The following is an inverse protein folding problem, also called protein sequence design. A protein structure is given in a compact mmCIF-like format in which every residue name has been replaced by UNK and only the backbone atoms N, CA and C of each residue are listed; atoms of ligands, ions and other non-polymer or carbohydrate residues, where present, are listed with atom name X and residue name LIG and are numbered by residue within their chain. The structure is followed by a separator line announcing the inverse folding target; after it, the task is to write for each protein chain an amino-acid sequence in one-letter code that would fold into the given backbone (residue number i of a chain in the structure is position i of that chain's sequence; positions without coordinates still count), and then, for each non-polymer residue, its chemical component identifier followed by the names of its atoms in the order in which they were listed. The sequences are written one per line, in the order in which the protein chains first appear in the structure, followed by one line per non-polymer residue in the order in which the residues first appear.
data_IF_325822415322
#
_entry.id   IF_325822415322
#
_cell.length_a   1.000
_cell.length_b   1.000
_cell.length_c   1.000
_cell.angle_alpha   90.00
_cell.angle_beta   90.00
_cell.angle_gamma   90.00
#
_symmetry.space_group_name_H-M   'P 1'
#
loop_
_entity.id
_entity.type
_entity.pdbx_description
1 polymer ?
#
# COMPACT_ATOMS: atom_id res chain seq x y z
N UNK A 1 -12.64 -27.59 -48.84
CA UNK A 1 -10.57 -27.38 -49.41
C UNK A 1 -10.53 -26.35 -49.38
N UNK A 2 -9.65 -25.60 -48.68
CA UNK A 2 -9.59 -24.17 -48.03
C UNK A 2 -8.49 -24.33 -49.11
N UNK A 3 -7.73 -24.01 -50.37
CA UNK A 3 -6.48 -23.88 -50.99
C UNK A 3 -5.47 -24.17 -50.45
N UNK A 4 -5.14 -25.06 -49.67
CA UNK A 4 -3.87 -25.12 -48.84
C UNK A 4 -3.49 -26.27 -49.13
N UNK A 5 -2.16 -25.90 -49.37
CA UNK A 5 -1.31 -27.64 -49.87
C UNK A 5 -0.17 -27.63 -48.75
N UNK A 6 -0.55 -29.18 -48.37
CA UNK A 6 0.37 -29.34 -47.38
C UNK A 6 1.42 -29.97 -48.22
N UNK A 7 2.81 -29.58 -47.48
CA UNK A 7 4.19 -29.82 -48.47
C UNK A 7 4.77 -30.75 -47.50
N UNK A 8 5.55 -31.95 -47.74
CA UNK A 8 6.73 -32.50 -47.07
C UNK A 8 7.52 -32.17 -47.24
N UNK A 9 8.73 -31.36 -46.31
CA UNK A 9 10.31 -31.01 -47.24
C UNK A 9 11.24 -31.84 -45.94
N UNK A 10 12.18 -32.63 -46.42
CA UNK A 10 13.08 -33.28 -45.96
C UNK A 10 14.91 -32.63 -46.39
N UNK A 11 15.42 -31.84 -45.26
CA UNK A 11 16.67 -31.33 -45.25
C UNK A 11 17.71 -32.79 -45.56
N UNK A 12 18.37 -32.00 -46.94
CA UNK A 12 19.24 -33.28 -47.54
C UNK A 12 20.96 -32.93 -47.10
N UNK A 13 21.09 -31.74 -46.75
CA UNK A 13 22.39 -31.29 -46.77
C UNK A 13 22.62 -30.62 -46.31
N UNK A 14 23.33 -29.60 -45.30
CA UNK A 14 23.44 -28.52 -45.01
C UNK A 14 24.54 -27.55 -45.91
N UNK A 15 24.36 -26.26 -46.34
CA UNK A 15 25.24 -25.67 -47.29
C UNK A 15 25.06 -24.18 -46.95
N UNK A 16 26.39 -23.50 -47.89
CA UNK A 16 26.39 -22.02 -47.15
C UNK A 16 25.95 -21.80 -48.87
N UNK A 17 25.03 -20.80 -48.37
CA UNK A 17 24.94 -19.79 -49.78
C UNK A 17 25.60 -18.34 -49.72
N UNK A 18 26.27 -18.51 -51.27
CA UNK A 18 26.95 -17.64 -51.53
C UNK A 18 26.66 -16.24 -51.92
N UNK A 19 25.24 -16.61 -52.62
CA UNK A 19 24.77 -15.58 -53.66
C UNK A 19 22.92 -15.76 -53.87
N UNK A 20 22.59 -15.10 -54.08
CA UNK A 20 20.87 -15.34 -54.15
C UNK A 20 20.56 -14.40 -56.16
N UNK A 21 20.03 -15.07 -56.60
CA UNK A 21 19.23 -14.69 -58.05
C UNK A 21 17.82 -14.82 -58.35
N UNK A 22 17.65 -13.92 -58.60
CA UNK A 22 15.86 -13.50 -58.61
C UNK A 22 15.86 -14.33 -59.88
N UNK A 23 14.94 -15.12 -60.52
CA UNK A 23 14.79 -15.90 -61.63
C UNK A 23 13.79 -15.53 -62.89
N UNK A 24 13.68 -16.20 -63.86
CA UNK A 24 12.76 -14.87 -64.71
C UNK A 24 11.33 -15.59 -64.49
N UNK A 25 11.05 -16.28 -63.70
CA UNK A 25 9.59 -17.37 -63.03
C UNK A 25 9.23 -16.21 -61.61
N UNK A 26 10.03 -15.39 -61.00
CA UNK A 26 10.00 -14.97 -60.27
C UNK A 26 10.20 -15.67 -58.81
N UNK A 27 10.81 -16.22 -58.62
CA UNK A 27 11.52 -17.28 -57.68
C UNK A 27 13.13 -16.78 -57.25
N UNK A 28 13.53 -16.88 -55.88
CA UNK A 28 14.97 -16.63 -55.76
C UNK A 28 15.74 -18.26 -56.06
N UNK A 29 16.54 -18.01 -56.80
CA UNK A 29 17.80 -19.45 -56.77
C UNK A 29 18.96 -18.74 -56.29
N UNK A 30 19.96 -19.80 -55.54
CA UNK A 30 20.82 -19.46 -54.87
C UNK A 30 22.32 -20.41 -55.38
N UNK A 31 23.29 -20.04 -55.78
CA UNK A 31 24.68 -20.59 -55.40
C UNK A 31 24.83 -20.90 -54.00
N UNK A 32 25.04 -22.21 -53.91
CA UNK A 32 25.59 -22.80 -52.50
C UNK A 32 26.61 -23.96 -52.62
N UNK A 33 27.64 -23.72 -51.77
CA UNK A 33 28.98 -24.45 -51.23
C UNK A 33 28.41 -25.84 -50.57
N UNK A 34 28.44 -26.85 -50.66
CA UNK A 34 28.97 -27.91 -49.55
C UNK A 34 29.61 -27.35 -48.30
N UNK A 35 29.35 -27.79 -47.09
CA UNK A 35 30.29 -27.33 -46.25
C UNK A 35 31.10 -28.80 -45.74
N UNK A 36 32.05 -28.36 -45.69
CA UNK A 36 33.25 -29.88 -45.43
C UNK A 36 32.72 -30.35 -44.71
N UNK A 37 32.74 -31.77 -44.12
CA UNK A 37 32.48 -32.56 -42.87
C UNK A 37 34.40 -32.64 -42.11
N UNK A 38 33.84 -32.18 -40.94
CA UNK A 38 35.38 -31.79 -39.93
C UNK A 38 35.42 -33.56 -39.49
N UNK A 39 36.97 -33.75 -39.74
CA UNK A 39 37.35 -34.84 -39.26
C UNK A 39 37.35 -34.69 -37.74
N UNK A 40 36.78 -35.71 -37.09
CA UNK A 40 36.59 -35.52 -35.22
C UNK A 40 37.02 -37.09 -34.43
N UNK A 41 37.70 -36.58 -33.60
CA UNK A 41 38.35 -37.95 -32.80
C UNK A 41 36.66 -38.77 -32.67
N UNK A 42 36.80 -39.85 -32.56
CA UNK A 42 35.72 -40.79 -32.43
C UNK A 42 35.65 -40.89 -30.74
N UNK A 43 36.88 -40.63 -29.88
CA UNK A 43 36.77 -40.62 -28.83
C UNK A 43 35.78 -39.59 -28.01
N UNK A 44 36.14 -38.45 -28.83
CA UNK A 44 35.38 -37.15 -28.34
C UNK A 44 33.70 -37.40 -29.13
N UNK A 45 33.58 -37.92 -29.97
CA UNK A 45 32.07 -37.97 -30.30
C UNK A 45 31.13 -38.29 -29.19
N UNK A 46 31.76 -39.98 -28.96
CA UNK A 46 31.35 -40.65 -27.61
C UNK A 46 31.36 -39.83 -26.41
N UNK A 47 31.83 -39.13 -26.11
CA UNK A 47 31.99 -38.34 -24.68
C UNK A 47 30.86 -37.74 -24.80
N UNK A 48 31.05 -36.40 -25.73
CA UNK A 48 29.86 -35.73 -26.16
C UNK A 48 28.62 -36.13 -26.22
N UNK A 49 28.38 -37.28 -26.75
CA UNK A 49 27.00 -38.36 -27.08
C UNK A 49 26.36 -38.75 -25.70
N UNK A 50 27.09 -39.06 -25.09
CA UNK A 50 26.85 -39.64 -23.68
C UNK A 50 26.72 -38.51 -22.71
N UNK A 51 27.31 -37.55 -23.30
CA UNK A 51 26.88 -36.32 -21.91
C UNK A 51 25.30 -35.64 -22.40
N UNK A 52 25.01 -35.63 -24.08
CA UNK A 52 23.92 -35.19 -24.14
C UNK A 52 22.86 -35.95 -24.11
N UNK A 53 23.20 -37.40 -23.60
CA UNK A 53 21.80 -38.01 -23.72
C UNK A 53 21.26 -37.93 -22.28
N UNK A 54 22.39 -37.87 -21.24
CA UNK A 54 22.44 -37.66 -19.98
C UNK A 54 21.80 -36.25 -19.82
N UNK A 55 22.29 -35.51 -19.89
CA UNK A 55 21.61 -33.91 -19.72
C UNK A 55 20.37 -33.51 -20.50
N UNK A 56 19.78 -34.32 -22.20
CA UNK A 56 18.64 -34.47 -22.28
C UNK A 56 17.52 -35.06 -21.57
N UNK A 57 18.30 -36.23 -20.80
CA UNK A 57 17.37 -37.50 -19.86
C UNK A 57 17.15 -35.87 -18.75
N UNK A 58 17.59 -35.43 -18.12
CA UNK A 58 17.32 -34.67 -17.13
C UNK A 58 16.33 -33.42 -17.16
N UNK A 59 16.34 -32.90 -18.80
CA UNK A 59 16.04 -31.90 -18.89
C UNK A 59 14.19 -32.11 -19.50
N UNK A 60 14.29 -33.57 -20.12
CA UNK A 60 12.91 -34.32 -20.22
C UNK A 60 12.24 -35.04 -18.65
N UNK A 61 12.65 -35.12 -18.08
CA UNK A 61 12.51 -35.70 -16.50
C UNK A 61 11.67 -34.14 -15.86
N UNK A 62 12.68 -33.28 -15.71
CA UNK A 62 12.12 -31.70 -15.27
C UNK A 62 11.55 -31.25 -15.95
N UNK A 63 10.72 -31.09 -17.40
CA UNK A 63 10.39 -30.40 -17.70
C UNK A 63 9.26 -31.29 -19.00
N UNK A 64 8.05 -30.60 -18.95
CA UNK A 64 6.87 -30.90 -19.38
C UNK A 64 6.82 -30.98 -20.54
N UNK A 65 7.95 -30.12 -21.46
CA UNK A 65 7.60 -29.48 -23.11
C UNK A 65 8.28 -30.14 -23.42
N UNK A 66 8.56 -31.58 -23.44
CA UNK A 66 9.31 -32.22 -24.09
C UNK A 66 9.54 -33.71 -24.02
N UNK A 67 8.71 -34.23 -25.12
CA UNK A 67 8.18 -36.12 -25.32
C UNK A 67 9.44 -37.25 -24.92
N UNK A 68 9.13 -37.90 -24.30
CA UNK A 68 10.28 -38.99 -24.40
C UNK A 68 10.01 -39.57 -25.66
N UNK A 69 9.58 -39.57 -26.77
CA UNK A 69 9.58 -40.13 -28.00
C UNK A 69 11.12 -39.55 -28.62
N UNK A 70 11.11 -38.58 -28.36
CA UNK A 70 12.83 -38.12 -28.65
C UNK A 70 13.82 -38.85 -28.35
N UNK A 71 14.38 -39.08 -27.29
CA UNK A 71 14.98 -40.20 -27.05
C UNK A 71 14.93 -41.43 -28.03
N UNK A 72 13.44 -41.89 -28.36
CA UNK A 72 13.39 -43.32 -28.96
C UNK A 72 13.89 -42.71 -30.80
N UNK A 73 14.18 -41.61 -31.29
CA UNK A 73 14.37 -41.01 -32.46
C UNK A 73 15.65 -41.12 -32.53
N UNK A 74 16.42 -39.89 -31.40
CA UNK A 74 17.92 -39.87 -31.61
C UNK A 74 18.45 -41.16 -31.13
N UNK A 75 18.09 -42.24 -30.16
CA UNK A 75 19.34 -43.71 -30.06
C UNK A 75 19.75 -44.12 -31.20
N UNK A 76 19.11 -44.67 -32.26
CA UNK A 76 19.33 -45.25 -33.24
C UNK A 76 20.43 -43.91 -34.24
N UNK A 77 20.84 -42.94 -33.91
CA UNK A 77 21.61 -42.01 -35.52
C UNK A 77 22.99 -41.88 -34.70
N UNK A 78 23.62 -42.58 -35.13
CA UNK A 78 25.53 -42.40 -35.34
C UNK A 78 25.90 -41.08 -35.54
N UNK A 79 25.32 -40.17 -36.71
CA UNK A 79 26.02 -39.39 -36.93
C UNK A 79 25.95 -38.16 -34.97
N UNK A 80 26.99 -37.78 -35.06
CA UNK A 80 26.29 -36.31 -33.99
C UNK A 80 26.11 -34.91 -34.41
N UNK A 81 26.36 -35.03 -35.82
CA UNK A 81 25.93 -33.19 -36.51
C UNK A 81 24.17 -33.50 -36.67
N UNK A 82 23.99 -34.78 -37.19
CA UNK A 82 22.18 -34.80 -37.62
C UNK A 82 21.85 -35.33 -35.94
N UNK A 83 22.37 -36.00 -35.04
CA UNK A 83 21.55 -35.75 -33.41
C UNK A 83 21.55 -34.86 -33.21
N UNK A 84 22.48 -33.58 -33.40
CA UNK A 84 22.15 -32.48 -32.60
C UNK A 84 21.23 -31.85 -33.37
N UNK A 85 20.97 -31.82 -34.64
CA UNK A 85 20.21 -30.89 -35.24
C UNK A 85 18.38 -31.85 -35.04
N UNK A 86 18.82 -32.85 -34.78
CA UNK A 86 17.02 -33.55 -34.44
C UNK A 86 16.74 -32.87 -33.04
N UNK A 87 18.08 -32.97 -32.17
CA UNK A 87 17.62 -32.24 -30.83
C UNK A 87 16.97 -31.04 -30.95
N UNK A 88 18.12 -29.94 -31.64
CA UNK A 88 17.95 -28.14 -31.97
C UNK A 88 16.18 -28.04 -32.20
N UNK A 89 15.70 -29.16 -33.30
CA UNK A 89 14.59 -29.17 -33.55
C UNK A 89 13.24 -28.71 -32.64
N UNK A 90 13.36 -30.67 -31.86
CA UNK A 90 12.73 -30.26 -30.88
C UNK A 90 12.51 -29.38 -29.54
N UNK A 91 13.34 -28.77 -29.48
CA UNK A 91 13.84 -28.17 -28.31
C UNK A 91 12.77 -26.80 -28.28
N UNK A 92 12.09 -26.71 -27.60
CA UNK A 92 11.00 -25.67 -27.45
C UNK A 92 11.97 -24.09 -27.17
N UNK A 93 12.81 -23.74 -27.71
CA UNK A 93 13.76 -23.06 -27.90
C UNK A 93 12.92 -21.92 -28.79
N UNK A 94 13.90 -20.55 -28.55
CA UNK A 94 13.40 -19.33 -29.76
C UNK A 94 13.88 -19.28 -31.45
N UNK A 95 12.78 -19.69 -32.13
CA UNK A 95 13.55 -19.19 -33.52
C UNK A 95 14.44 -18.83 -34.12
N UNK A 96 15.25 -17.37 -33.30
CA UNK A 96 16.73 -16.67 -33.06
C UNK A 96 17.37 -17.94 -32.35
N UNK A 97 16.73 -18.93 -31.12
CA UNK A 97 18.19 -19.96 -31.04
C UNK A 97 18.73 -20.80 -32.14
N UNK A 98 17.50 -20.88 -32.93
CA UNK A 98 17.50 -22.23 -33.72
C UNK A 98 18.45 -21.83 -34.84
N UNK A 99 18.20 -20.83 -35.28
CA UNK A 99 19.09 -20.13 -36.62
C UNK A 99 20.37 -20.06 -35.77
N UNK A 100 20.72 -19.49 -34.85
CA UNK A 100 21.83 -19.88 -34.30
C UNK A 100 22.69 -20.94 -34.58
N UNK A 101 22.34 -22.24 -34.12
CA UNK A 101 22.29 -23.45 -34.33
C UNK A 101 22.28 -23.98 -35.71
N UNK A 102 21.80 -23.48 -36.51
CA UNK A 102 21.82 -23.61 -38.06
C UNK A 102 23.19 -23.04 -38.64
N UNK A 103 23.04 -22.27 -38.12
CA UNK A 103 25.11 -21.03 -38.47
C UNK A 103 26.46 -21.86 -38.13
N UNK A 104 26.01 -22.66 -37.40
CA UNK A 104 27.46 -23.38 -36.41
C UNK A 104 27.66 -24.63 -37.20
N UNK A 105 28.67 -24.42 -38.08
CA UNK A 105 28.99 -25.11 -39.53
C UNK A 105 29.25 -26.41 -38.33
N UNK A 106 30.47 -26.70 -37.56
CA UNK A 106 30.88 -27.35 -36.58
C UNK A 106 30.21 -28.61 -36.21
N UNK A 107 30.40 -29.67 -36.62
CA UNK A 107 29.33 -30.53 -35.44
C UNK A 107 29.30 -30.44 -33.79
N UNK A 108 30.53 -30.61 -33.95
CA UNK A 108 31.21 -30.84 -32.39
C UNK A 108 30.90 -29.30 -31.64
N UNK A 109 31.32 -28.13 -32.19
CA UNK A 109 31.18 -26.92 -31.89
C UNK A 109 29.61 -26.55 -31.14
N UNK A 110 28.54 -27.29 -32.34
CA UNK A 110 27.46 -26.87 -32.46
C UNK A 110 26.56 -27.69 -31.04
N UNK A 111 27.04 -29.36 -30.77
CA UNK A 111 27.17 -30.05 -29.60
C UNK A 111 27.22 -29.18 -28.35
N UNK A 112 28.56 -28.71 -28.49
CA UNK A 112 29.02 -28.33 -27.02
C UNK A 112 28.11 -26.81 -26.57
N UNK A 113 27.75 -25.97 -27.73
CA UNK A 113 26.84 -25.01 -27.44
C UNK A 113 25.38 -25.17 -27.49
N UNK A 114 24.82 -26.48 -27.54
CA UNK A 114 23.52 -27.01 -27.22
C UNK A 114 23.45 -27.76 -25.85
N UNK A 115 24.56 -28.35 -25.28
CA UNK A 115 24.58 -28.44 -23.86
C UNK A 115 25.04 -28.02 -22.86
N UNK A 116 25.55 -26.24 -23.40
CA UNK A 116 25.86 -24.97 -22.22
C UNK A 116 24.30 -24.42 -22.31
N UNK A 117 23.45 -24.58 -23.56
CA UNK A 117 21.94 -24.30 -23.71
C UNK A 117 21.09 -25.62 -22.37
N UNK A 118 21.35 -26.41 -22.55
CA UNK A 118 20.68 -27.37 -21.66
C UNK A 118 20.82 -27.41 -20.30
N UNK A 119 22.19 -27.35 -19.93
CA UNK A 119 22.48 -26.72 -18.76
C UNK A 119 21.94 -25.41 -17.95
N UNK A 120 21.89 -24.77 -18.87
CA UNK A 120 21.09 -23.57 -18.40
C UNK A 120 19.74 -23.42 -17.86
N UNK A 121 19.34 -24.05 -18.99
CA UNK A 121 17.95 -24.10 -19.09
C UNK A 121 17.33 -25.23 -17.41
N UNK A 122 17.79 -26.16 -17.70
CA UNK A 122 17.73 -27.38 -16.68
C UNK A 122 18.46 -26.44 -15.30
N UNK A 123 19.03 -25.62 -14.76
CA UNK A 123 19.22 -25.09 -13.88
C UNK A 123 18.40 -23.90 -13.71
N UNK A 124 17.24 -23.26 -14.66
CA UNK A 124 16.68 -22.26 -14.82
C UNK A 124 15.27 -23.02 -14.01
N UNK A 125 14.90 -24.40 -14.47
CA UNK A 125 13.96 -24.90 -14.48
C UNK A 125 13.99 -25.56 -12.35
N UNK A 126 14.94 -25.76 -12.29
CA UNK A 126 15.55 -26.24 -11.04
C UNK A 126 15.21 -24.63 -10.02
N UNK A 127 15.46 -23.71 -10.72
CA UNK A 127 14.94 -22.87 -9.40
C UNK A 127 13.59 -22.24 -9.86
N UNK A 128 13.30 -22.69 -11.02
CA UNK A 128 11.70 -22.16 -10.71
C UNK A 128 10.66 -23.28 -9.99
N UNK A 129 11.28 -24.80 -9.83
CA UNK A 129 10.75 -25.46 -8.67
C UNK A 129 10.77 -25.24 -7.37
N UNK A 130 12.09 -24.59 -7.24
CA UNK A 130 12.48 -24.19 -5.43
C UNK A 130 11.62 -22.69 -4.98
N UNK A 131 11.71 -21.97 -6.08
CA UNK A 131 10.78 -20.91 -5.70
C UNK A 131 9.68 -20.82 -5.97
N UNK A 132 8.63 -21.93 -6.39
CA UNK A 132 7.43 -22.54 -6.30
C UNK A 132 6.89 -23.19 -5.46
N UNK A 133 7.97 -24.04 -4.64
CA UNK A 133 7.69 -24.54 -3.74
C UNK A 133 7.90 -23.95 -2.25
N UNK A 134 8.83 -23.18 -2.54
CA UNK A 134 8.90 -22.02 -1.39
C UNK A 134 7.72 -21.27 -0.74
N UNK A 135 6.74 -21.03 -1.99
CA UNK A 135 5.89 -20.16 -2.09
C UNK A 135 4.39 -20.61 -2.02
N UNK A 136 4.26 -22.10 -2.40
CA UNK A 136 3.38 -22.80 -1.61
C UNK A 136 3.23 -23.50 0.10
N UNK A 137 4.77 -23.43 0.52
CA UNK A 137 5.07 -23.59 1.65
C UNK A 137 4.66 -22.68 2.88
N UNK A 138 5.19 -21.04 2.15
CA UNK A 138 4.83 -20.02 2.88
C UNK A 138 2.96 -20.09 2.48
N UNK A 139 2.28 -19.99 1.94
CA UNK A 139 1.08 -20.13 1.32
C UNK A 139 0.35 -21.19 2.31
N UNK A 140 0.68 -22.38 2.16
CA UNK A 140 0.43 -23.49 3.35
C UNK A 140 0.42 -22.78 5.63
N UNK A 141 1.34 -22.96 5.46
CA UNK A 141 1.89 -22.39 6.85
C UNK A 141 0.98 -21.01 7.19
N UNK A 142 0.63 -20.16 6.47
CA UNK A 142 -0.17 -18.93 6.81
C UNK A 142 -1.71 -19.38 6.74
N UNK A 143 -1.75 -20.33 5.87
CA UNK A 143 -3.67 -20.86 5.99
C UNK A 143 -3.90 -21.67 6.96
N UNK A 144 -2.82 -22.13 7.28
CA UNK A 144 -2.80 -23.38 8.70
C UNK A 144 -2.73 -22.14 9.98
N UNK A 145 -1.50 -21.39 10.39
CA UNK A 145 -1.68 -20.77 11.50
C UNK A 145 -2.96 -19.84 11.31
N UNK A 146 -3.80 -19.53 10.16
CA UNK A 146 -4.96 -18.88 10.31
C UNK A 146 -6.47 -19.76 11.62
N UNK A 147 -6.44 -20.93 10.32
CA UNK A 147 -7.05 -21.74 10.94
C UNK A 147 -6.80 -22.40 12.31
N UNK A 148 -5.90 -22.50 12.92
CA UNK A 148 -5.05 -22.89 14.33
C UNK A 148 -5.66 -22.03 14.79
N UNK A 149 -5.37 -20.33 15.08
CA UNK A 149 -6.14 -19.41 15.38
C UNK A 149 -7.51 -19.43 15.59
N UNK A 150 -8.10 -19.50 14.27
CA UNK A 150 -9.64 -19.70 14.46
C UNK A 150 -9.92 -21.15 15.56
N UNK A 151 -9.91 -22.24 15.41
CA UNK A 151 -9.93 -23.10 15.81
C UNK A 151 -9.77 -23.03 17.81
N UNK A 152 -8.56 -22.15 17.87
CA UNK A 152 -8.23 -21.67 19.50
C UNK A 152 -9.24 -20.64 19.94
N UNK A 153 -9.62 -19.91 18.76
CA UNK A 153 -10.79 -18.75 19.48
C UNK A 153 -12.04 -19.64 19.85
N UNK A 154 -12.49 -20.28 18.67
CA UNK A 154 -13.72 -21.27 18.80
C UNK A 154 -13.62 -21.97 20.01
N UNK A 155 -12.55 -22.75 20.73
CA UNK A 155 -12.62 -23.83 21.63
C UNK A 155 -12.16 -22.63 22.97
N UNK A 156 -12.06 -21.24 23.14
CA UNK A 156 -11.77 -20.79 23.97
C UNK A 156 -13.04 -19.76 24.36
N UNK A 157 -14.16 -19.53 23.29
CA UNK A 157 -15.36 -19.26 23.67
C UNK A 157 -16.61 -20.62 23.92
N UNK A 158 -16.38 -21.26 23.25
CA UNK A 158 -16.89 -22.67 23.89
C UNK A 158 -16.23 -23.08 25.56
N UNK A 159 -15.03 -23.30 26.04
CA UNK A 159 -14.45 -22.97 27.61
C UNK A 159 -14.94 -21.45 28.74
N UNK A 160 -15.84 -20.72 27.62
CA UNK A 160 -16.14 -19.85 28.67
C UNK A 160 -14.09 -18.85 28.77
N UNK A 161 -13.35 -19.01 28.50
CA UNK A 161 -11.88 -18.48 28.69
C UNK A 161 -12.08 -17.36 27.49
N UNK A 162 -12.92 -16.35 28.13
CA UNK A 162 -12.37 -14.79 27.69
C UNK A 162 -10.79 -14.58 28.24
N UNK A 163 -10.07 -14.51 27.33
CA UNK A 163 -8.71 -13.49 27.62
C UNK A 163 -9.24 -11.94 27.84
N UNK A 164 -8.41 -11.18 28.63
CA UNK A 164 -9.08 -9.80 28.94
C UNK A 164 -8.81 -8.76 27.92
N UNK A 165 -7.91 -9.54 26.62
CA UNK A 165 -8.58 -8.87 25.33
C UNK A 165 -9.73 -9.08 24.48
N UNK A 166 -10.24 -9.96 24.70
CA UNK A 166 -11.70 -10.72 24.24
C UNK A 166 -12.76 -10.02 24.87
N UNK A 167 -12.12 -10.17 26.38
CA UNK A 167 -13.86 -9.22 27.05
C UNK A 167 -13.31 -7.30 26.00
N UNK A 168 -11.93 -7.21 26.09
CA UNK A 168 -12.32 -5.70 25.99
C UNK A 168 -12.51 -5.40 24.42
N UNK A 169 -12.41 -6.44 23.35
CA UNK A 169 -12.86 -6.96 22.20
C UNK A 169 -14.68 -6.33 22.39
N UNK A 170 -15.01 -7.04 23.11
CA UNK A 170 -16.46 -7.26 22.78
C UNK A 170 -17.04 -5.82 23.37
N UNK A 171 -16.37 -4.92 24.73
CA UNK A 171 -16.88 -3.70 25.04
C UNK A 171 -16.47 -2.78 24.44
N UNK A 172 -15.27 -3.01 23.71
CA UNK A 172 -15.71 -1.98 22.25
C UNK A 172 -16.54 -2.02 20.99
N UNK A 173 -16.81 -3.06 20.77
CA UNK A 173 -17.81 -3.34 19.68
C UNK A 173 -18.81 -3.43 20.04
N UNK A 174 -19.71 -3.59 21.35
CA UNK A 174 -20.60 -2.57 22.12
C UNK A 174 -20.49 -1.43 22.07
N UNK A 175 -20.05 -0.96 22.27
CA UNK A 175 -19.41 0.86 22.20
C UNK A 175 -19.41 1.20 20.95
N UNK A 176 -19.22 0.81 19.96
CA UNK A 176 -19.02 1.14 18.55
C UNK A 176 -20.25 1.24 17.92
N UNK A 177 -21.53 -0.03 18.49
CA UNK A 177 -22.88 -0.24 18.36
C UNK A 177 -24.11 0.59 18.44
N UNK A 178 -23.44 1.06 20.28
CA UNK A 178 -24.55 1.89 20.81
C UNK A 178 -23.88 3.26 20.44
N UNK A 179 -22.95 3.96 19.72
CA UNK A 179 -22.81 5.53 19.58
C UNK A 179 -22.90 5.45 18.58
N UNK A 180 -23.75 6.99 18.40
CA UNK A 180 -23.89 7.35 17.31
C UNK A 180 -22.78 7.72 15.99
N UNK A 181 -22.67 7.58 14.92
CA UNK A 181 -21.24 7.60 14.45
C UNK A 181 -21.48 7.36 12.84
N UNK A 182 -20.83 8.78 12.42
CA UNK A 182 -20.64 8.80 10.95
C UNK A 182 -20.58 7.30 10.45
N UNK A 183 -21.27 7.05 8.81
CA UNK A 183 -21.00 5.83 8.30
C UNK A 183 -19.60 5.37 7.97
N UNK A 184 -18.69 6.54 7.60
CA UNK A 184 -17.47 6.46 7.47
C UNK A 184 -16.31 6.07 8.93
N UNK A 185 -16.88 6.61 9.64
CA UNK A 185 -16.26 6.21 11.20
C UNK A 185 -16.61 5.11 11.23
N UNK A 186 -17.73 4.33 11.63
CA UNK A 186 -18.26 3.42 12.21
C UNK A 186 -17.33 1.73 10.83
N UNK A 187 -17.07 2.16 9.68
CA UNK A 187 -16.45 1.29 8.94
C UNK A 187 -15.17 1.28 9.65
N UNK A 188 -14.15 2.45 9.30
CA UNK A 188 -13.43 2.28 10.00
C UNK A 188 -12.64 1.68 11.23
N UNK A 189 -13.88 1.32 12.29
CA UNK A 189 -13.58 1.36 13.59
C UNK A 189 -13.89 0.00 14.03
N UNK A 190 -14.51 -0.82 12.71
CA UNK A 190 -14.43 -2.05 12.43
C UNK A 190 -13.48 -2.70 11.93
N UNK A 191 -13.06 -2.17 10.88
CA UNK A 191 -11.58 -2.79 10.73
C UNK A 191 -10.93 -2.34 11.73
N UNK A 192 -10.18 -1.20 12.14
CA UNK A 192 -9.60 -1.18 13.40
C UNK A 192 -10.11 -2.13 14.51
N UNK A 193 -10.83 -2.45 14.79
CA UNK A 193 -11.10 -3.77 15.64
C UNK A 193 -10.92 -4.90 15.05
N UNK A 194 -11.15 -5.27 13.76
CA UNK A 194 -11.20 -6.48 13.24
C UNK A 194 -9.20 -7.06 13.58
N UNK A 195 -8.54 -5.76 13.08
CA UNK A 195 -6.95 -5.02 13.59
C UNK A 195 -6.80 -5.79 14.82
N UNK A 196 -7.61 -5.26 16.04
CA UNK A 196 -7.23 -5.56 16.85
C UNK A 196 -7.06 -6.86 17.69
N UNK A 197 -8.23 -7.35 16.81
CA UNK A 197 -8.58 -8.55 17.62
C UNK A 197 -7.47 -9.67 16.61
N UNK A 198 -7.04 -9.68 15.86
CA UNK A 198 -5.95 -10.51 14.73
C UNK A 198 -4.16 -10.30 15.51
N UNK A 199 -4.14 -8.90 16.02
CA UNK A 199 -2.41 -9.25 16.28
C UNK A 199 -2.48 -9.48 18.02
N UNK A 200 -1.35 -10.13 17.88
CA UNK A 200 -0.64 -10.54 19.17
C UNK A 200 -1.27 -9.60 20.32
N UNK A 201 -1.27 -10.11 21.96
CA UNK A 201 -1.28 -9.20 22.78
C UNK A 201 -0.11 -8.39 22.65
N UNK A 202 1.37 -9.20 22.81
CA UNK A 202 2.49 -8.83 22.86
C UNK A 202 2.98 -7.59 21.64
N UNK A 203 1.89 -7.32 21.03
CA UNK A 203 2.66 -6.42 19.89
C UNK A 203 2.51 -4.73 20.15
N UNK A 204 3.57 -4.55 20.20
CA UNK A 204 3.04 -2.82 20.41
C UNK A 204 1.76 -2.20 19.63
N UNK A 205 1.66 -2.83 18.43
CA UNK A 205 0.55 -2.38 17.41
C UNK A 205 -0.89 -2.09 18.29
N UNK A 206 -0.89 -3.39 19.05
CA UNK A 206 -2.31 -3.34 19.86
C UNK A 206 -2.58 -1.87 20.58
N UNK A 207 -1.68 -1.46 21.26
CA UNK A 207 -1.84 -0.48 22.08
C UNK A 207 -1.74 1.09 21.15
N UNK A 208 -1.54 0.95 20.27
CA UNK A 208 -1.92 2.37 19.25
C UNK A 208 -3.13 2.08 18.75
N UNK A 209 -3.54 0.77 18.22
CA UNK A 209 -4.88 0.39 17.45
C UNK A 209 -5.74 1.05 18.75
N UNK A 210 -5.90 0.10 19.78
CA UNK A 210 -6.51 0.35 20.61
C UNK A 210 -6.43 2.32 21.21
N UNK A 211 -5.35 2.81 21.60
CA UNK A 211 -5.61 4.51 21.41
C UNK A 211 -6.56 4.98 20.01
N UNK A 212 -6.21 4.46 18.72
CA UNK A 212 -6.84 5.21 18.13
C UNK A 212 -8.43 4.85 17.85
N UNK A 213 -8.78 3.72 18.36
CA UNK A 213 -10.33 3.11 18.48
C UNK A 213 -11.03 4.33 19.76
N UNK A 214 -10.69 4.14 20.80
CA UNK A 214 -10.53 5.56 22.15
C UNK A 214 -10.79 6.73 21.53
N UNK A 215 -10.11 7.05 20.90
CA UNK A 215 -9.98 8.49 20.39
C UNK A 215 -11.45 8.71 19.47
N UNK A 216 -10.91 8.18 18.18
CA UNK A 216 -12.48 8.04 17.59
C UNK A 216 -14.12 7.75 18.19
N UNK A 217 -14.05 6.86 19.01
CA UNK A 217 -15.45 6.90 20.19
C UNK A 217 -15.58 7.78 21.39
N UNK A 218 -14.21 8.95 21.61
CA UNK A 218 -14.56 9.65 22.68
C UNK A 218 -14.92 10.98 21.93
N UNK A 219 -14.70 11.14 20.61
CA UNK A 219 -14.80 12.54 19.61
C UNK A 219 -16.20 12.93 19.41
N UNK A 220 -16.92 13.64 19.96
CA UNK A 220 -18.56 13.99 20.05
C UNK A 220 -18.92 14.53 18.21
N UNK A 221 -19.00 13.27 18.08
CA UNK A 221 -19.48 13.18 16.39
C UNK A 221 -20.87 14.54 15.95
N UNK A 222 -21.53 14.08 16.93
CA UNK A 222 -22.99 14.51 16.79
C UNK A 222 -23.63 15.61 17.93
N UNK A 223 -22.64 15.61 19.50
CA UNK A 223 -22.98 15.97 20.17
C UNK A 223 -22.79 17.89 20.24
N UNK A 224 -23.79 18.20 19.83
CA UNK A 224 -23.60 19.48 19.80
C UNK A 224 -24.55 20.35 20.94
N UNK A 225 -24.24 21.02 21.40
CA UNK A 225 -24.98 22.71 22.45
C UNK A 225 -25.84 23.29 21.41
N UNK A 226 -26.90 23.68 21.56
CA UNK A 226 -28.19 24.12 21.15
C UNK A 226 -27.75 25.53 21.93
N UNK A 227 -27.26 26.32 20.63
CA UNK A 227 -27.53 27.92 21.13
C UNK A 227 -28.40 28.86 21.34
N UNK A 228 -28.72 29.58 22.75
CA UNK A 228 -29.56 30.38 22.63
C UNK A 228 -29.32 31.53 22.67
N UNK A 229 -29.16 32.27 21.42
CA UNK A 229 -29.32 33.70 21.17
C UNK A 229 -29.72 34.56 22.19
N UNK A 230 -29.76 35.24 23.07
CA UNK A 230 -30.60 35.69 23.50
C UNK A 230 -29.28 37.57 24.06
N UNK A 231 -29.64 38.46 23.38
CA UNK A 231 -29.18 39.48 22.92
C UNK A 231 -28.70 40.36 24.48
N UNK A 232 -29.73 40.47 25.03
CA UNK A 232 -30.24 40.77 26.56
C UNK A 232 -29.17 39.88 27.57
N UNK A 233 -29.57 38.75 27.69
CA UNK A 233 -28.42 37.53 28.39
C UNK A 233 -26.98 38.15 28.04
N UNK A 234 -26.42 38.44 26.63
CA UNK A 234 -25.27 38.82 26.31
C UNK A 234 -24.46 39.86 26.92
N UNK A 235 -25.32 40.57 26.86
CA UNK A 235 -25.31 42.35 27.28
C UNK A 235 -25.37 42.03 28.63
N UNK A 236 -25.68 41.32 29.67
CA UNK A 236 -25.93 41.21 31.18
C UNK A 236 -24.73 39.98 31.51
N UNK A 237 -23.83 39.41 30.85
CA UNK A 237 -23.29 38.95 31.25
C UNK A 237 -21.70 39.44 31.01
N UNK A 238 -21.57 40.30 29.49
CA UNK A 238 -20.65 40.68 29.79
C UNK A 238 -20.44 42.11 30.42
N UNK A 239 -21.47 42.64 30.91
CA UNK A 239 -21.68 43.85 32.44
C UNK A 239 -21.20 43.19 33.47
N UNK A 240 -21.59 42.39 34.05
CA UNK A 240 -21.06 41.64 35.30
C UNK A 240 -19.98 41.38 35.23
N UNK A 241 -19.24 40.83 33.97
CA UNK A 241 -18.19 40.10 34.58
C UNK A 241 -16.55 41.00 34.38
N UNK A 242 -16.98 41.82 33.32
CA UNK A 242 -15.96 43.30 33.09
C UNK A 242 -16.22 45.05 33.14
N UNK A 243 -15.80 45.27 34.11
CA UNK A 243 -15.90 46.59 34.13
C UNK A 243 -15.17 48.14 32.95
N UNK A 244 -16.14 48.55 31.84
CA UNK A 244 -15.87 49.24 30.76
C UNK A 244 -15.47 48.30 29.71
N UNK A 245 -14.44 48.49 28.92
CA UNK A 245 -14.73 47.70 27.29
C UNK A 245 -15.40 48.12 26.01
N UNK A 246 -16.80 49.48 26.56
CA UNK A 246 -17.82 49.44 25.89
C UNK A 246 -17.35 49.30 24.45
N UNK A 247 -16.49 49.09 23.96
CA UNK A 247 -15.80 49.45 22.49
C UNK A 247 -15.74 47.56 21.82
N UNK A 248 -14.92 47.01 22.89
CA UNK A 248 -14.77 45.60 22.64
C UNK A 248 -16.34 44.71 22.94
N UNK A 249 -16.92 45.26 23.70
CA UNK A 249 -18.82 44.62 23.87
C UNK A 249 -19.64 44.83 22.63
N UNK A 250 -19.40 46.28 22.46
CA UNK A 250 -20.26 46.22 21.36
C UNK A 250 -19.93 46.10 20.45
N UNK A 251 -18.59 45.71 19.71
CA UNK A 251 -18.16 44.59 18.97
C UNK A 251 -18.35 43.23 18.82
N UNK A 252 -18.60 42.66 20.31
CA UNK A 252 -19.06 41.37 20.69
C UNK A 252 -20.76 41.21 20.41
N UNK A 253 -21.14 42.20 20.32
CA UNK A 253 -22.90 42.24 21.05
C UNK A 253 -23.27 42.40 18.90
N UNK A 254 -22.47 43.20 18.71
CA UNK A 254 -22.95 43.01 16.96
C UNK A 254 -22.57 41.98 16.32
N UNK A 255 -21.57 41.21 16.91
CA UNK A 255 -20.54 39.65 16.24
C UNK A 255 -22.00 38.83 16.60
N UNK A 256 -22.60 38.78 17.50
CA UNK A 256 -23.65 38.10 18.43
C UNK A 256 -25.13 37.97 17.60
N UNK A 257 -25.18 39.45 17.54
CA UNK A 257 -26.71 39.92 16.34
C UNK A 257 -26.66 39.12 15.15
N UNK A 258 -25.54 39.26 14.45
CA UNK A 258 -24.90 38.85 12.70
C UNK A 258 -25.71 37.06 13.20
N UNK A 259 -24.77 36.87 13.92
CA UNK A 259 -24.93 35.62 14.07
C UNK A 259 -26.67 34.53 14.64
N UNK A 260 -27.25 35.46 15.25
CA UNK A 260 -28.80 35.23 15.47
C UNK A 260 -29.65 35.12 14.55
N UNK A 261 -29.30 36.40 14.09
CA UNK A 261 -29.81 36.40 12.25
C UNK A 261 -29.67 35.59 11.07
N UNK A 262 -28.39 35.39 10.67
CA UNK A 262 -28.07 34.24 10.41
C UNK A 262 -28.20 32.81 10.29
N UNK A 263 -28.09 32.93 11.69
CA UNK A 263 -28.42 31.05 11.89
C UNK A 263 -27.01 30.47 11.39
N UNK A 264 -26.21 30.87 10.80
CA UNK A 264 -25.07 30.04 10.25
C UNK A 264 -23.88 30.86 10.90
N UNK A 265 -23.23 30.66 11.47
CA UNK A 265 -21.75 31.28 12.05
C UNK A 265 -20.91 30.95 10.82
N UNK A 266 -20.53 31.24 9.74
CA UNK A 266 -19.71 32.29 8.75
C UNK A 266 -18.83 32.41 9.57
N UNK A 267 -18.15 31.55 9.61
CA UNK A 267 -16.33 31.83 10.02
C UNK A 267 -15.99 33.10 10.45
N UNK A 268 -16.61 33.93 11.32
CA UNK A 268 -16.03 35.19 11.64
C UNK A 268 -15.21 35.19 13.21
N UNK A 269 -13.85 35.30 12.74
CA UNK A 269 -13.01 34.95 14.19
C UNK A 269 -12.86 36.65 14.67
N UNK A 270 -12.93 36.37 16.36
CA UNK A 270 -12.81 37.62 16.68
C UNK A 270 -11.31 37.42 17.24
N UNK A 271 -10.53 38.66 17.03
CA UNK A 271 -9.09 38.76 17.54
C UNK A 271 -9.17 40.10 18.78
N UNK A 272 -8.63 39.35 20.02
CA UNK A 272 -8.72 40.06 20.83
C UNK A 272 -7.23 40.76 20.89
N UNK A 273 -6.90 41.70 20.58
CA UNK A 273 -5.15 42.29 21.05
C UNK A 273 -5.57 43.35 21.91
N UNK A 274 -4.36 43.06 22.78
CA UNK A 274 -3.72 44.60 23.83
C UNK A 274 -3.10 44.04 24.85
N UNK A 275 -2.76 44.91 25.93
CA UNK A 275 -1.48 44.22 27.06
C UNK A 275 -2.08 42.86 27.72
N UNK A 276 -1.16 42.76 28.06
CA UNK A 276 -1.01 41.29 29.31
C UNK A 276 -2.08 41.84 30.59
N UNK A 277 -3.19 40.91 30.99
CA UNK A 277 -3.68 41.62 32.28
C UNK A 277 -5.06 42.37 31.91
N UNK A 278 -5.35 42.76 30.98
CA UNK A 278 -6.31 43.45 30.26
C UNK A 278 -7.82 42.08 30.46
N UNK A 279 -7.68 41.13 30.83
CA UNK A 279 -9.18 40.39 30.63
C UNK A 279 -9.70 39.64 29.80
N UNK A 280 -8.07 39.68 28.86
CA UNK A 280 -8.94 38.93 27.14
C UNK A 280 -9.36 37.40 27.59
N UNK A 281 -8.76 36.97 28.15
CA UNK A 281 -9.12 35.42 28.50
C UNK A 281 -10.25 35.25 29.15
N UNK A 282 -10.63 35.99 30.09
CA UNK A 282 -12.25 36.52 30.86
C UNK A 282 -12.99 36.62 30.02
N UNK A 283 -12.65 37.52 28.74
CA UNK A 283 -13.47 38.05 28.26
C UNK A 283 -14.39 37.19 26.97
N UNK A 284 -12.79 36.40 26.67
CA UNK A 284 -13.71 35.08 25.85
C UNK A 284 -14.17 33.82 26.32
N UNK A 285 -14.06 34.15 27.77
CA UNK A 285 -14.66 32.74 28.63
C UNK A 285 -16.61 33.21 28.91
N UNK A 286 -16.40 34.71 29.26
CA UNK A 286 -17.70 35.41 29.29
C UNK A 286 -18.57 35.50 28.04
N UNK A 287 -17.89 35.36 26.44
CA UNK A 287 -18.79 35.16 25.63
C UNK A 287 -18.86 33.92 25.00
N UNK A 288 -18.02 32.77 25.33
CA UNK A 288 -18.85 31.39 25.79
C UNK A 288 -19.81 30.91 26.62
N UNK A 289 -19.78 31.38 27.71
CA UNK A 289 -21.11 31.64 28.72
C UNK A 289 -22.43 32.22 28.40
N UNK A 290 -21.82 33.51 27.77
CA UNK A 290 -23.28 34.22 27.29
C UNK A 290 -24.02 33.34 26.01
N UNK A 291 -23.56 32.92 25.41
CA UNK A 291 -23.62 31.80 23.90
C UNK A 291 -24.21 30.12 24.18
N UNK A 292 -23.94 30.09 25.53
CA UNK A 292 -24.32 28.92 26.43
C UNK A 292 -23.45 27.65 25.64
N UNK A 293 -22.30 27.75 25.44
CA UNK A 293 -21.52 26.87 24.54
C UNK A 293 -20.12 26.65 25.59
N UNK A 294 -19.54 25.57 25.24
CA UNK A 294 -18.53 25.05 25.87
C UNK A 294 -17.61 25.73 25.45
N UNK A 295 -16.69 26.33 26.31
CA UNK A 295 -15.26 26.69 26.80
C UNK A 295 -13.72 26.15 26.35
N UNK A 296 -13.14 25.97 25.42
CA UNK A 296 -11.41 25.32 25.21
C UNK A 296 -10.45 26.00 25.14
N UNK A 297 -9.73 26.21 25.88
CA UNK A 297 -8.83 27.30 25.66
C UNK A 297 -7.20 26.29 25.07
N UNK A 298 -6.79 26.92 23.96
CA UNK A 298 -5.52 26.19 23.43
C UNK A 298 -4.66 27.62 23.80
N UNK A 299 -3.23 27.31 24.23
CA UNK A 299 -2.21 27.75 23.99
C UNK A 299 -1.52 27.42 22.20
N UNK A 300 -1.48 28.20 22.04
CA UNK A 300 -0.15 27.68 20.95
C UNK A 300 1.47 28.64 21.16
N UNK A 301 1.44 29.60 22.29
CA UNK A 301 2.66 30.20 22.49
C UNK A 301 3.57 28.90 22.24
N UNK A 302 5.25 29.29 21.89
CA UNK A 302 6.05 28.44 21.80
C UNK A 302 6.29 27.05 21.36
N UNK A 303 4.88 27.01 20.43
CA UNK A 303 4.67 25.87 19.32
C UNK A 303 5.51 26.04 18.32
N UNK A 304 6.98 24.90 18.29
CA UNK A 304 7.60 25.19 16.48
C UNK A 304 7.35 24.01 15.96
N UNK A 305 6.79 22.88 16.40
CA UNK A 305 6.05 21.75 15.51
C UNK A 305 4.32 21.72 15.30
N UNK A 306 4.96 21.61 13.54
CA UNK A 306 3.10 21.60 13.33
C UNK A 306 2.44 20.10 13.51
N UNK A 307 3.10 19.51 13.76
CA UNK A 307 2.63 18.41 14.29
C UNK A 307 1.85 18.72 15.58
N UNK A 308 1.91 19.63 16.40
CA UNK A 308 0.99 19.67 17.48
C UNK A 308 -0.24 19.97 17.36
N UNK A 309 0.02 20.42 16.35
CA UNK A 309 -1.55 21.83 15.57
C UNK A 309 -2.46 20.43 14.69
N UNK A 310 -1.64 19.99 13.48
CA UNK A 310 -2.47 18.64 12.82
C UNK A 310 -2.20 17.42 13.42
N UNK A 311 -1.72 17.04 14.81
CA UNK A 311 -1.13 15.66 14.80
C UNK A 311 -0.39 14.92 14.54
N UNK A 312 0.29 14.14 15.15
CA UNK A 312 1.37 13.18 14.55
C UNK A 312 0.83 11.98 14.04
N UNK A 313 1.24 11.88 12.85
CA UNK A 313 0.88 10.11 12.46
C UNK A 313 1.61 9.29 13.60
N UNK A 314 0.56 8.19 13.39
CA UNK A 314 -0.57 7.42 14.61
C UNK A 314 0.50 6.07 14.81
N UNK A 315 1.72 6.04 13.37
CA UNK A 315 2.64 4.88 13.67
C UNK A 315 4.05 5.00 14.12
N UNK A 316 3.89 6.38 15.13
CA UNK A 316 5.25 6.90 15.89
C UNK A 316 4.54 6.54 17.31
N UNK A 317 5.39 5.73 17.77
CA UNK A 317 5.29 5.74 19.61
C UNK A 317 4.87 6.96 20.56
N UNK A 318 4.00 6.85 21.14
CA UNK A 318 3.78 8.48 21.61
C UNK A 318 2.81 9.49 20.90
N UNK A 319 2.40 9.26 19.15
CA UNK A 319 1.59 9.50 18.49
C UNK A 319 0.04 10.65 19.35
N UNK A 320 -0.04 11.69 18.92
CA UNK A 320 -1.43 11.88 19.51
C UNK A 320 -1.75 13.26 18.46
N UNK A 321 -3.41 13.17 18.73
CA UNK A 321 -3.93 14.10 17.81
C UNK A 321 -3.66 15.62 17.24
N UNK A 322 -3.92 16.33 17.17
CA UNK A 322 -3.26 17.25 17.46
C UNK A 322 -4.62 18.51 18.14
N UNK A 323 -3.71 19.63 18.69
CA UNK A 323 -4.59 20.23 19.64
C UNK A 323 -5.91 20.53 19.68
N UNK A 324 -6.75 20.61 18.02
CA UNK A 324 -7.86 20.95 17.99
C UNK A 324 -8.89 20.04 17.93
N UNK A 325 -8.29 18.84 17.60
CA UNK A 325 -8.95 17.57 17.91
C UNK A 325 -9.10 16.91 19.19
N UNK A 326 -7.67 17.41 20.09
CA UNK A 326 -8.05 16.99 21.71
C UNK A 326 -9.15 18.33 22.47
N UNK A 327 -9.18 19.60 21.90
CA UNK A 327 -9.67 20.25 22.30
C UNK A 327 -11.39 19.88 22.03
N UNK A 328 -11.66 19.44 21.19
CA UNK A 328 -12.74 19.27 20.61
C UNK A 328 -13.15 17.50 21.98
N UNK A 329 -12.60 16.89 22.01
CA UNK A 329 -12.97 15.75 22.98
C UNK A 329 -12.63 15.97 24.22
N UNK A 330 -11.81 16.96 24.88
CA UNK A 330 -12.20 17.82 26.59
C UNK A 330 -13.30 18.39 26.23
N UNK A 331 -13.84 19.56 25.52
CA UNK A 331 -15.29 20.34 25.36
C UNK A 331 -16.46 19.26 25.26
N UNK A 332 -16.38 17.71 24.93
CA UNK A 332 -17.76 16.78 25.19
C UNK A 332 -18.51 17.14 23.63
N UNK A 333 -18.20 18.40 23.24
CA UNK A 333 -19.02 18.70 22.18
C UNK A 333 -18.92 18.97 20.63
N UNK A 334 -19.41 19.34 19.57
CA UNK A 334 -18.68 19.32 18.06
C UNK A 334 -18.77 20.94 17.53
N UNK A 335 -19.32 21.57 19.14
CA UNK A 335 -19.13 23.32 18.28
C UNK A 335 -19.28 24.10 19.81
N UNK A 336 -17.83 24.12 20.48
CA UNK A 336 -17.35 24.54 20.95
C UNK A 336 -16.56 26.55 21.12
N UNK A 337 -16.58 26.67 21.89
CA UNK A 337 -15.66 28.24 21.58
C UNK A 337 -14.89 27.73 21.76
N UNK A 338 -13.52 27.89 20.93
CA UNK A 338 -12.03 28.14 21.00
C UNK A 338 -11.38 29.07 21.25
N UNK A 339 -10.45 29.38 22.27
CA UNK A 339 -10.06 30.40 22.37
C UNK A 339 -8.18 29.50 22.28
N UNK A 340 -7.60 30.78 21.18
CA UNK A 340 -6.38 30.24 20.90
C UNK A 340 -5.59 31.48 21.31
N UNK A 341 -4.77 31.52 22.04
CA UNK A 341 -3.95 32.02 23.18
C UNK A 341 -2.50 32.50 22.89
N UNK A 342 -1.70 33.18 22.63
CA UNK A 342 -0.43 33.92 22.38
C UNK A 342 -0.09 33.27 20.74
N UNK A 343 -0.96 33.53 19.79
CA UNK A 343 -0.75 33.55 18.70
C UNK A 343 0.35 34.23 18.11
N UNK A 344 1.14 35.77 18.64
CA UNK A 344 1.84 36.18 18.76
C UNK A 344 3.02 36.07 19.27
N UNK A 345 2.71 34.30 19.67
CA UNK A 345 4.48 33.62 20.47
C UNK A 345 4.82 32.38 19.48
N UNK A 346 3.90 32.31 18.04
CA UNK A 346 4.02 31.21 17.65
C UNK A 346 5.83 31.14 16.48
N UNK A 347 6.37 30.02 17.04
CA UNK A 347 7.88 29.80 16.38
C UNK A 347 7.73 29.18 15.28
N UNK A 348 8.99 29.50 14.40
CA UNK A 348 8.86 28.73 13.32
C UNK A 348 10.35 28.02 13.24
N UNK A 349 10.41 27.31 13.12
CA UNK A 349 11.88 26.22 13.09
C UNK A 349 12.04 25.07 12.05
N UNK A 350 13.05 24.60 11.93
CA UNK A 350 13.01 23.31 10.56
C UNK A 350 12.31 22.23 10.37
N UNK A 351 11.13 22.05 11.79
CA UNK A 351 10.31 21.01 11.55
C UNK A 351 8.79 21.20 11.21
N UNK A 352 8.84 22.44 10.39
CA UNK A 352 7.54 23.05 10.05
C UNK A 352 6.87 24.44 10.12
N UNK A 353 5.97 25.36 9.80
CA UNK A 353 5.30 26.23 9.86
C UNK A 353 4.08 26.03 10.77
N UNK A 354 4.13 26.15 11.85
CA UNK A 354 2.56 26.25 13.02
C UNK A 354 1.40 26.95 12.56
N UNK A 355 1.83 28.16 12.17
CA UNK A 355 1.32 29.32 11.64
C UNK A 355 0.40 28.95 10.13
N UNK A 356 1.13 28.34 9.44
CA UNK A 356 0.22 27.47 7.96
C UNK A 356 -0.22 26.56 8.30
N UNK A 357 -0.37 25.15 9.44
CA UNK A 357 -1.72 24.78 10.06
C UNK A 357 -2.59 25.40 10.52
N UNK A 358 -2.21 26.42 11.12
CA UNK A 358 -3.12 26.78 12.08
C UNK A 358 -3.53 27.78 10.87
N UNK A 359 -3.33 28.42 10.14
CA UNK A 359 -4.08 28.95 8.76
C UNK A 359 -5.29 28.20 8.20
N UNK A 360 -4.58 26.95 7.49
CA UNK A 360 -5.82 26.09 7.12
C UNK A 360 -6.71 25.66 8.35
N UNK A 361 -6.58 25.58 9.32
CA UNK A 361 -7.90 25.63 10.46
C UNK A 361 -9.10 26.74 10.26
N UNK A 362 -8.18 28.16 10.06
CA UNK A 362 -8.71 29.28 10.81
C UNK A 362 -9.57 29.65 9.24
N UNK A 363 -8.67 29.56 7.72
CA UNK A 363 -9.92 30.13 6.71
C UNK A 363 -11.00 29.13 6.44
N UNK A 364 -11.63 29.80 6.11
CA UNK A 364 -13.02 29.53 5.59
C UNK A 364 -12.59 28.23 4.32
N UNK A 365 -12.21 28.45 3.43
CA UNK A 365 -12.26 28.41 2.03
C UNK A 365 -11.47 26.39 2.28
N UNK A 366 -10.20 26.86 3.55
CA UNK A 366 -9.23 25.44 3.65
C UNK A 366 -9.41 24.73 4.48
N UNK A 367 -10.43 25.07 5.73
CA UNK A 367 -10.97 24.66 6.88
C UNK A 367 -11.49 23.47 6.52
N UNK A 368 -12.62 23.51 5.56
CA UNK A 368 -13.53 21.94 4.83
C UNK A 368 -12.43 21.04 4.64
N UNK A 369 -10.89 21.28 4.59
CA UNK A 369 -10.16 20.00 3.82
C UNK A 369 -8.85 19.50 4.97
N UNK A 370 -9.54 20.41 6.09
CA UNK A 370 -8.08 20.18 7.25
C UNK A 370 -8.51 18.69 7.55
N UNK A 371 -7.50 18.05 7.79
CA UNK A 371 -7.48 16.72 8.04
C UNK A 371 -6.07 16.06 9.41
N UNK A 372 -6.61 15.76 10.33
CA UNK A 372 -5.59 15.65 11.38
C UNK A 372 -5.00 14.58 11.05
N UNK A 373 -3.77 14.21 10.72
CA UNK A 373 -2.78 13.64 10.21
C UNK A 373 -2.79 12.22 11.78
N UNK A 374 -3.44 12.18 12.44
CA UNK A 374 -3.95 10.91 13.76
C UNK A 374 -4.57 10.12 13.19
#
# INVERSE_FOLDING_TARGET
SNGNVRVVIAGLERVQVVNYLENDYGYLDSFVISVPIEEVDEKEITALRRILFRDLNTYIDSSSLMSNSVIGRISGVSDIGKLSDIVCAELPISYSKKIKYLRQVGSISRVKLLLEDLKSEIETIKLEDEIENSLKNKIDTSQRNYLLHEKIRIMKEELGEFTIKDTEANQLRQRIKEKKLPNRVRVRLEEELKRYTLSSEASPEVTIIRTYIDWLLNLPWYEGTRSKYQLDKVKEVLNESHYGLDVAKKRIIEFVSVVEKVKKIESTIICLVGPPGVGKTTLAHSIANALDKKFVKISVGGISDEAEIIGHRRTYLGASPGKIIQGMKKAGVNNPVFLIDEVDKLGKDYHGDPASSLLEVLDKEQNQHFCDNY
#
